data_IF_094014661571
#
_entry.id   IF_094014661571
#
_cell.length_a   1.000
_cell.length_b   1.000
_cell.length_c   1.000
_cell.angle_alpha   90.00
_cell.angle_beta   90.00
_cell.angle_gamma   90.00
#
_symmetry.space_group_name_H-M   'P 1'
#
loop_
_entity.id
_entity.type
_entity.pdbx_description
1 polymer ?
#
# COMPACT_ATOMS: atom_id res chain seq x y z
N UNK A 1 -26.21 6.03 -41.19
CA UNK A 1 -24.97 6.29 -40.33
C UNK A 1 -25.28 5.60 -39.15
N UNK A 2 -24.59 4.35 -38.66
CA UNK A 2 -25.30 3.73 -37.43
C UNK A 2 -24.25 4.20 -36.64
N UNK A 3 -24.66 5.41 -35.24
CA UNK A 3 -23.85 5.19 -34.21
C UNK A 3 -23.42 4.32 -33.12
N UNK A 4 -21.69 3.97 -33.33
CA UNK A 4 -21.64 2.63 -32.60
C UNK A 4 -22.34 2.81 -30.80
N UNK A 5 -22.68 1.66 -30.39
CA UNK A 5 -23.54 2.19 -29.11
C UNK A 5 -22.66 2.15 -28.11
N UNK A 6 -23.14 2.98 -27.36
CA UNK A 6 -22.95 3.64 -25.98
C UNK A 6 -22.45 2.23 -25.04
N UNK A 7 -21.35 1.97 -24.76
CA UNK A 7 -21.38 0.99 -23.89
C UNK A 7 -21.56 1.25 -22.20
N UNK A 8 -22.39 0.34 -21.82
CA UNK A 8 -22.81 0.83 -20.39
C UNK A 8 -21.85 0.82 -19.26
N UNK A 9 -21.60 1.27 -18.02
CA UNK A 9 -20.48 1.04 -17.22
C UNK A 9 -20.40 -0.13 -16.30
N UNK A 10 -21.47 -0.76 -16.55
CA UNK A 10 -22.10 -1.92 -16.42
C UNK A 10 -21.17 -2.95 -16.92
N UNK A 11 -20.73 -2.74 -18.49
CA UNK A 11 -20.36 -3.91 -19.54
C UNK A 11 -18.59 -3.52 -19.64
N UNK A 12 -18.68 -2.35 -19.09
CA UNK A 12 -16.89 -2.20 -19.09
C UNK A 12 -16.63 -3.18 -17.62
N UNK A 13 -17.40 -3.32 -16.32
CA UNK A 13 -16.66 -3.91 -15.39
C UNK A 13 -16.78 -5.51 -15.20
N UNK A 14 -18.39 -5.91 -15.75
CA UNK A 14 -17.96 -7.31 -15.82
C UNK A 14 -17.15 -7.57 -17.14
N UNK A 15 -16.35 -6.89 -18.27
CA UNK A 15 -15.72 -7.04 -19.16
C UNK A 15 -14.38 -7.24 -18.34
N UNK A 16 -13.63 -6.03 -17.53
CA UNK A 16 -12.81 -6.02 -17.05
C UNK A 16 -12.82 -6.79 -15.82
N UNK A 17 -13.43 -7.54 -15.52
CA UNK A 17 -13.07 -8.68 -14.31
C UNK A 17 -12.99 -9.56 -14.82
N UNK A 18 -13.56 -10.33 -15.99
CA UNK A 18 -13.49 -11.50 -16.56
C UNK A 18 -12.18 -11.60 -17.19
N UNK A 19 -11.42 -9.95 -17.85
CA UNK A 19 -10.51 -9.92 -18.36
C UNK A 19 -9.19 -10.46 -17.02
N UNK A 20 -9.28 -9.85 -15.92
CA UNK A 20 -8.33 -9.39 -14.86
C UNK A 20 -8.47 -11.47 -14.13
N UNK A 21 -9.77 -11.81 -14.15
CA UNK A 21 -10.00 -13.71 -13.82
C UNK A 21 -9.18 -14.60 -14.89
N UNK A 22 -9.42 -14.13 -15.90
CA UNK A 22 -8.55 -15.27 -16.77
C UNK A 22 -7.01 -15.26 -16.73
N UNK A 23 -6.78 -16.65 -16.41
CA UNK A 23 -5.33 -17.21 -16.14
C UNK A 23 -4.63 -17.07 -17.68
N UNK A 24 -5.95 -17.26 -19.37
CA UNK A 24 -5.28 -17.42 -20.27
C UNK A 24 -4.77 -16.23 -20.48
N UNK A 25 -5.10 -14.88 -20.26
CA UNK A 25 -5.26 -13.65 -20.42
C UNK A 25 -3.74 -13.63 -20.43
N UNK A 26 -2.95 -12.95 -21.14
CA UNK A 26 -1.60 -12.22 -20.55
C UNK A 26 -1.82 -11.16 -19.87
N UNK A 27 -0.84 -11.02 -19.09
CA UNK A 27 -0.33 -10.62 -17.46
C UNK A 27 -0.31 -8.97 -17.17
N UNK A 28 0.38 -8.22 -19.33
CA UNK A 28 -0.08 -6.85 -19.60
C UNK A 28 -2.10 -6.57 -19.47
N UNK A 29 -2.98 -7.11 -19.64
CA UNK A 29 -3.90 -7.36 -20.30
C UNK A 29 -4.80 -7.67 -18.76
N UNK A 30 -4.05 -8.30 -17.69
CA UNK A 30 -4.81 -8.45 -16.82
C UNK A 30 -4.05 -7.13 -15.43
N UNK A 31 -3.37 -6.42 -16.10
CA UNK A 31 -2.32 -5.41 -15.42
C UNK A 31 -3.90 -4.25 -15.53
N UNK A 32 -3.75 -4.06 -17.07
CA UNK A 32 -5.02 -2.85 -17.80
C UNK A 32 -6.42 -3.21 -16.93
N UNK A 33 -6.64 -4.52 -17.20
CA UNK A 33 -8.49 -4.70 -16.27
C UNK A 33 -8.22 -4.13 -15.16
N UNK A 34 -7.00 -4.24 -13.80
CA UNK A 34 -7.05 -4.06 -12.80
C UNK A 34 -7.11 -2.60 -12.21
N UNK A 35 -6.03 -1.93 -12.98
CA UNK A 35 -6.14 -0.41 -12.95
C UNK A 35 -7.49 -0.02 -13.53
N UNK A 36 -8.25 -0.17 -14.71
CA UNK A 36 -9.12 0.18 -14.81
C UNK A 36 -10.27 0.16 -14.08
N UNK A 37 -10.43 -1.08 -13.26
CA UNK A 37 -11.37 -1.52 -12.26
C UNK A 37 -11.08 -0.52 -11.16
N UNK A 38 -9.60 -0.69 -10.79
CA UNK A 38 -9.54 0.69 -9.65
C UNK A 38 -10.05 2.26 -10.20
N UNK A 39 -10.08 2.72 -11.04
CA UNK A 39 -10.51 3.78 -11.71
C UNK A 39 -11.46 4.06 -11.62
N UNK A 40 -12.34 2.76 -12.10
CA UNK A 40 -13.61 3.16 -12.27
C UNK A 40 -14.28 3.10 -10.86
N UNK A 41 -13.64 2.35 -9.74
CA UNK A 41 -14.20 2.35 -8.39
C UNK A 41 -16.06 1.86 -7.98
N UNK A 42 -16.47 1.76 -6.92
CA UNK A 42 -17.26 1.31 -6.32
C UNK A 42 -17.22 -0.35 -6.49
N UNK A 43 -18.42 -0.46 -5.02
CA UNK A 43 -18.57 -2.08 -4.99
C UNK A 43 -18.11 -3.04 -6.08
N UNK A 44 -19.13 -3.00 -7.23
CA UNK A 44 -18.95 -3.88 -8.38
C UNK A 44 -17.10 -3.98 -8.59
N UNK A 45 -16.37 -2.94 -8.93
CA UNK A 45 -14.94 -3.08 -9.17
C UNK A 45 -14.20 -3.58 -8.27
N UNK A 46 -14.60 -3.68 -6.62
CA UNK A 46 -13.62 -4.42 -5.49
C UNK A 46 -14.08 -5.84 -5.64
N UNK A 47 -15.23 -5.88 -5.77
CA UNK A 47 -15.75 -7.34 -6.10
C UNK A 47 -14.96 -8.38 -7.05
N UNK A 48 -15.07 -8.03 -8.36
CA UNK A 48 -14.09 -8.26 -9.27
C UNK A 48 -12.67 -8.21 -9.18
N UNK A 49 -12.28 -6.91 -8.38
CA UNK A 49 -10.88 -7.75 -7.68
C UNK A 49 -10.24 -8.36 -6.62
N UNK A 50 -11.71 -9.02 -6.21
CA UNK A 50 -11.73 -9.18 -4.86
C UNK A 50 -11.53 -11.11 -5.55
N UNK A 51 -12.10 -11.28 -6.58
CA UNK A 51 -12.37 -12.22 -7.11
C UNK A 51 -11.21 -12.92 -7.86
N UNK A 52 -10.17 -11.95 -8.36
CA UNK A 52 -8.67 -12.02 -8.78
C UNK A 52 -7.68 -12.84 -7.58
N UNK A 53 -8.29 -12.60 -6.44
CA UNK A 53 -7.40 -12.96 -5.23
C UNK A 53 -7.10 -15.08 -5.32
N UNK A 54 -7.94 -15.45 -6.30
CA UNK A 54 -7.75 -17.02 -6.80
C UNK A 54 -6.60 -17.03 -7.60
N UNK A 55 -6.09 -15.84 -8.11
CA UNK A 55 -4.82 -16.23 -9.68
C UNK A 55 -3.39 -16.58 -8.38
N UNK A 56 -2.87 -17.75 -9.45
CA UNK A 56 -1.58 -18.49 -9.03
C UNK A 56 -0.25 -17.79 -9.40
N UNK A 57 -0.78 -16.24 -9.53
CA UNK A 57 0.17 -15.23 -9.92
C UNK A 57 0.73 -14.40 -8.23
N UNK A 58 1.54 -14.39 -7.70
CA UNK A 58 1.89 -14.00 -6.21
C UNK A 58 2.21 -12.13 -6.80
N UNK A 59 2.67 -12.13 -7.82
CA UNK A 59 2.59 -10.51 -8.22
C UNK A 59 1.67 -9.62 -8.73
N UNK A 60 0.92 -10.63 -9.42
CA UNK A 60 -0.54 -9.51 -9.49
C UNK A 60 -1.44 -9.45 -8.36
N UNK A 61 -1.64 -11.04 -7.23
CA UNK A 61 -2.24 -11.16 -6.27
C UNK A 61 -1.74 -9.50 -5.47
N UNK A 62 -0.49 -9.16 -5.14
CA UNK A 62 0.05 -7.95 -4.89
C UNK A 62 -0.54 -6.94 -5.20
N UNK A 63 -0.66 -6.16 -6.35
CA UNK A 63 -1.32 -5.39 -7.23
C UNK A 63 -2.83 -5.38 -6.88
N UNK A 64 -3.53 -6.46 -6.96
CA UNK A 64 -4.86 -6.73 -6.10
C UNK A 64 -4.84 -5.73 -4.91
N UNK A 65 -4.09 -6.40 -3.63
CA UNK A 65 -3.96 -5.17 -2.56
C UNK A 65 -3.90 -4.17 -2.45
N UNK A 66 -2.56 -4.11 -3.20
CA UNK A 66 -2.36 -2.55 -3.59
C UNK A 66 -3.51 -1.58 -4.25
N UNK A 67 -4.06 -2.23 -4.99
CA UNK A 67 -5.14 -1.40 -5.32
C UNK A 67 -6.27 -0.96 -4.82
N UNK A 68 -6.97 -2.10 -3.69
CA UNK A 68 -7.64 -2.18 -2.93
C UNK A 68 -7.35 -1.49 -2.15
N UNK A 69 -5.95 -0.58 -1.15
CA UNK A 69 -5.61 0.12 -0.68
C UNK A 69 -5.82 1.52 -0.92
N UNK A 70 -5.43 1.54 -2.48
CA UNK A 70 -5.33 2.75 -3.28
C UNK A 70 -6.55 3.44 -3.50
N UNK A 71 -7.73 2.15 -3.24
CA UNK A 71 -9.54 3.31 -3.63
C UNK A 71 -9.78 4.05 -1.84
N UNK A 72 -9.10 3.13 -1.24
CA UNK A 72 -9.51 3.73 0.17
C UNK A 72 -10.89 3.32 0.68
N UNK A 73 -11.51 2.62 -0.09
CA UNK A 73 -13.20 1.91 0.23
C UNK A 73 -13.00 0.93 1.44
N UNK A 74 -13.77 1.03 2.12
CA UNK A 74 -13.85 0.01 3.67
C UNK A 74 -14.36 -0.73 3.31
N UNK A 75 -15.39 -0.88 2.04
CA UNK A 75 -15.53 -2.59 1.38
C UNK A 75 -15.08 -3.28 0.83
N UNK A 76 -13.90 -3.10 0.85
CA UNK A 76 -12.42 -4.39 0.38
C UNK A 76 -11.81 -4.29 1.73
N UNK A 77 -12.01 -4.06 2.76
CA UNK A 77 -11.59 -4.53 4.08
C UNK A 77 -11.83 -6.44 4.31
N UNK A 78 -12.81 -6.86 4.88
CA UNK A 78 -13.33 -7.82 5.03
C UNK A 78 -12.24 -9.01 3.96
N UNK A 79 -12.03 -8.95 2.30
CA UNK A 79 -10.94 -9.06 1.67
C UNK A 79 -9.44 -9.10 2.12
N UNK A 80 -8.72 -8.35 2.53
CA UNK A 80 -7.99 -7.86 2.94
C UNK A 80 -7.40 -8.45 3.95
N UNK A 81 -8.33 -8.18 5.07
CA UNK A 81 -7.98 -9.05 6.31
C UNK A 81 -8.15 -10.58 6.03
N UNK A 82 -9.48 -11.33 5.03
CA UNK A 82 -8.69 -12.70 4.81
C UNK A 82 -7.20 -12.78 4.10
N UNK A 83 -6.96 -12.28 3.68
CA UNK A 83 -5.57 -12.14 2.99
C UNK A 83 -4.25 -12.02 3.66
N UNK A 84 -4.63 -10.98 4.70
CA UNK A 84 -3.54 -11.09 5.79
C UNK A 84 -3.58 -12.16 6.55
N UNK A 85 -4.66 -13.22 6.88
CA UNK A 85 -4.88 -13.84 8.03
C UNK A 85 -4.06 -15.14 7.32
N UNK A 86 -4.00 -15.54 5.58
CA UNK A 86 -3.88 -17.00 5.37
C UNK A 86 -2.67 -17.18 5.33
N UNK A 87 -2.51 -17.61 5.95
CA UNK A 87 -0.74 -18.05 6.11
C UNK A 87 -0.24 -19.20 4.73
N UNK A 88 -0.96 -19.57 3.98
CA UNK A 88 -0.64 -19.84 2.73
C UNK A 88 -0.38 -19.15 1.46
N UNK A 89 -0.93 -17.91 1.59
CA UNK A 89 -0.72 -16.67 0.94
C UNK A 89 1.01 -16.49 0.90
N UNK A 90 1.95 -15.96 -0.29
CA UNK A 90 3.34 -15.60 0.21
C UNK A 90 2.76 -14.72 0.63
N UNK A 91 4.04 -13.97 1.14
CA UNK A 91 4.46 -13.37 2.18
C UNK A 91 4.59 -11.59 1.52
N UNK A 92 4.50 -11.54 0.71
CA UNK A 92 4.56 -10.86 -0.07
C UNK A 92 3.19 -9.75 -0.45
N UNK A 93 2.23 -10.70 -0.73
CA UNK A 93 1.01 -10.87 -0.94
C UNK A 93 0.31 -10.18 0.70
N UNK A 94 0.51 -10.34 1.72
CA UNK A 94 0.17 -10.36 3.11
C UNK A 94 1.06 -9.43 3.59
N UNK A 95 1.80 -8.62 3.00
CA UNK A 95 2.87 -7.45 3.51
C UNK A 95 1.41 -6.41 3.00
N UNK A 96 1.31 -6.75 1.49
CA UNK A 96 1.13 -5.35 0.67
C UNK A 96 -0.83 -5.42 1.26
N UNK A 97 -1.32 -6.49 1.65
CA UNK A 97 -3.04 -6.59 2.53
C UNK A 97 -2.95 -6.07 3.55
N UNK A 98 -1.71 -5.92 4.52
CA UNK A 98 -1.55 -4.82 6.19
C UNK A 98 -1.31 -3.65 5.49
N UNK A 99 -0.76 -3.30 4.55
CA UNK A 99 -0.13 -2.13 4.09
C UNK A 99 -1.11 -1.36 3.50
N UNK A 100 -2.34 -1.90 2.65
CA UNK A 100 -3.52 -1.48 2.27
C UNK A 100 -4.53 -1.19 3.07
N UNK A 101 -4.93 -2.25 4.30
CA UNK A 101 -6.05 -1.96 5.51
C UNK A 101 -4.90 -0.22 6.11
N UNK A 102 -3.40 -0.20 6.36
CA UNK A 102 -3.23 0.96 6.89
C UNK A 102 -3.73 2.14 6.30
N UNK A 103 -3.85 1.85 4.61
CA UNK A 103 -4.06 2.87 3.73
C UNK A 103 -5.44 3.02 3.77
N UNK A 104 -6.46 2.43 3.73
CA UNK A 104 -8.05 2.43 4.26
C UNK A 104 -8.32 3.13 5.54
N UNK A 105 -7.25 3.22 6.48
CA UNK A 105 -7.33 3.70 7.68
C UNK A 105 -8.99 3.61 8.57
N UNK A 106 -9.20 2.21 8.48
CA UNK A 106 -10.16 2.11 8.93
C UNK A 106 -10.03 1.06 10.60
N UNK A 107 -10.89 1.84 11.49
CA UNK A 107 -10.13 1.58 13.32
C UNK A 107 -10.27 0.21 13.17
N UNK A 108 -11.18 -0.37 13.24
CA UNK A 108 -11.92 -1.74 12.77
C UNK A 108 -10.64 -2.50 12.92
N UNK A 109 -9.83 -2.37 11.47
CA UNK A 109 -8.85 -3.48 11.23
C UNK A 109 -7.94 -3.52 12.68
N UNK A 110 -7.71 -2.53 13.31
CA UNK A 110 -6.46 -2.50 14.43
C UNK A 110 -6.48 -3.81 15.31
N UNK A 111 -7.54 -4.72 15.53
CA UNK A 111 -7.51 -6.25 15.71
C UNK A 111 -6.45 -6.89 15.05
N UNK A 112 -6.55 -7.23 14.04
CA UNK A 112 -6.12 -7.78 13.04
C UNK A 112 -4.77 -7.59 12.99
N UNK A 113 -4.27 -6.20 12.61
CA UNK A 113 -2.85 -5.62 12.17
C UNK A 113 -2.12 -5.98 13.93
N UNK A 114 -2.72 -5.52 15.05
CA UNK A 114 -2.18 -6.12 16.16
C UNK A 114 -2.42 -7.36 16.72
N UNK A 115 -2.13 -8.44 15.94
CA UNK A 115 -2.20 -9.10 15.99
C UNK A 115 -0.90 -10.28 14.96
N UNK A 116 -0.91 -10.09 14.11
CA UNK A 116 0.81 -9.85 13.51
C UNK A 116 1.81 -8.54 13.16
N UNK A 117 1.72 -7.53 13.92
CA UNK A 117 2.48 -7.11 14.80
C UNK A 117 3.17 -7.75 15.87
N UNK A 118 2.57 -8.50 16.49
CA UNK A 118 3.40 -9.30 17.53
C UNK A 118 3.34 -10.76 17.19
N UNK A 119 3.45 -11.30 15.89
CA UNK A 119 3.87 -12.77 15.54
C UNK A 119 5.43 -12.64 16.77
N UNK A 120 5.08 -13.84 17.10
CA UNK A 120 5.96 -14.46 18.35
C UNK A 120 7.65 -15.02 16.90
N UNK A 121 7.22 -14.85 15.90
CA UNK A 121 8.17 -15.50 15.07
C UNK A 121 8.78 -14.68 14.19
N UNK A 122 9.54 -13.54 14.70
CA UNK A 122 10.43 -12.38 14.07
C UNK A 122 11.49 -13.64 13.44
N UNK A 123 11.84 -14.22 13.42
CA UNK A 123 13.47 -15.56 13.03
C UNK A 123 13.36 -15.30 11.58
N UNK A 124 11.84 -15.38 10.78
CA UNK A 124 11.86 -15.31 9.75
C UNK A 124 11.93 -14.10 8.82
N UNK A 125 12.37 -13.98 8.14
CA UNK A 125 12.68 -12.25 7.03
C UNK A 125 11.59 -11.84 6.43
N UNK A 126 10.76 -13.28 5.98
CA UNK A 126 9.63 -12.76 5.34
C UNK A 126 8.43 -12.12 6.71
N UNK A 127 8.23 -12.90 7.36
CA UNK A 127 7.39 -12.43 8.64
C UNK A 127 7.37 -11.55 9.65
N UNK A 128 8.99 -10.75 9.25
CA UNK A 128 9.02 -9.56 9.70
C UNK A 128 8.82 -8.64 9.14
N UNK A 129 8.96 -8.92 7.97
CA UNK A 129 8.73 -7.64 6.91
C UNK A 129 7.12 -7.50 7.28
N UNK A 130 6.13 -8.57 7.22
CA UNK A 130 4.54 -8.31 7.64
C UNK A 130 4.59 -7.72 8.45
N UNK A 131 5.06 -7.81 10.04
CA UNK A 131 4.75 -7.56 11.44
C UNK A 131 5.49 -5.97 11.19
N UNK A 132 6.50 -5.52 10.62
CA UNK A 132 6.86 -3.90 10.29
C UNK A 132 6.00 -3.16 9.78
N UNK A 133 5.17 -3.87 8.73
CA UNK A 133 4.05 -3.23 7.90
C UNK A 133 2.47 -3.16 8.80
N UNK A 134 2.87 -4.31 9.41
CA UNK A 134 1.61 -4.15 10.06
C UNK A 134 1.49 -2.85 11.47
N UNK A 135 2.88 -2.63 11.90
CA UNK A 135 3.21 -1.69 13.01
C UNK A 135 3.22 -0.01 12.16
N UNK A 136 3.54 -0.12 11.39
CA UNK A 136 3.14 0.86 9.85
C UNK A 136 1.76 1.34 9.65
N UNK A 137 0.94 0.07 9.46
CA UNK A 137 -0.23 0.47 9.24
C UNK A 137 -1.19 0.79 10.52
N UNK A 138 -1.29 -0.23 11.54
CA UNK A 138 -1.48 1.16 12.83
C UNK A 138 -0.85 2.00 13.40
N UNK A 139 0.30 2.78 13.24
CA UNK A 139 0.66 4.15 13.41
C UNK A 139 0.00 4.84 12.72
N UNK A 140 -0.28 4.48 10.77
CA UNK A 140 -1.10 5.64 10.10
C UNK A 140 -2.51 5.58 10.07
N UNK A 141 -3.03 4.09 10.78
CA UNK A 141 -4.48 4.46 11.65
C UNK A 141 -4.72 5.74 12.46
N UNK A 142 -3.88 5.34 13.59
CA UNK A 142 -3.66 6.17 14.74
C UNK A 142 -3.23 7.38 14.41
N UNK A 143 -2.55 8.12 13.43
CA UNK A 143 -2.27 9.05 12.91
C UNK A 143 -3.18 10.18 12.51
N UNK A 144 -4.18 9.65 11.53
CA UNK A 144 -5.30 10.26 10.75
C UNK A 144 -6.23 10.55 11.08
N UNK A 145 -6.27 9.45 12.33
CA UNK A 145 -7.50 9.64 13.75
C UNK A 145 -7.44 10.33 14.48
N UNK A 146 -6.11 10.96 14.92
CA UNK A 146 -5.79 12.25 15.78
C UNK A 146 -5.30 13.12 15.42
N UNK A 147 -5.01 13.70 14.07
CA UNK A 147 -4.86 14.62 13.15
C UNK A 147 -5.68 14.71 11.58
N UNK A 148 -6.68 14.71 11.02
CA UNK A 148 -7.02 14.65 10.01
C UNK A 148 -7.10 15.71 8.56
N UNK A 149 -6.96 16.61 9.12
CA UNK A 149 -6.28 17.83 8.67
C UNK A 149 -4.72 17.47 7.45
N UNK A 150 -3.95 16.89 8.13
CA UNK A 150 -2.68 16.89 7.83
C UNK A 150 -2.48 15.88 6.83
N UNK A 151 -3.60 15.27 6.29
CA UNK A 151 -3.66 13.83 5.49
C UNK A 151 -4.22 14.27 3.92
N UNK A 152 -4.33 15.50 3.52
CA UNK A 152 -5.34 15.75 1.79
C UNK A 152 -4.06 16.55 1.19
N UNK A 153 -3.29 17.38 1.58
CA UNK A 153 -2.46 18.37 0.98
C UNK A 153 -1.25 17.87 0.16
N UNK A 154 -1.16 17.41 -1.21
CA UNK A 154 -0.95 17.49 -2.31
C UNK A 154 -0.48 16.80 -3.54
N UNK A 155 -1.74 16.49 -4.13
CA UNK A 155 -2.07 16.18 -5.54
C UNK A 155 -1.40 15.16 -6.00
N UNK A 156 -0.63 14.16 -4.93
CA UNK A 156 -0.17 13.06 -4.73
C UNK A 156 -1.04 11.74 -5.07
N UNK A 157 -1.35 10.85 -6.00
CA UNK A 157 -2.55 9.90 -6.77
C UNK A 157 -2.56 8.91 -6.05
N UNK A 158 -1.43 8.97 -4.97
CA UNK A 158 -0.80 7.54 -4.53
C UNK A 158 -0.57 7.83 -3.07
N UNK A 159 -1.21 6.60 -2.21
CA UNK A 159 -0.98 6.83 -0.50
C UNK A 159 -0.07 5.93 -0.26
N UNK A 160 1.01 6.86 0.12
CA UNK A 160 1.81 6.14 1.01
C UNK A 160 1.48 5.46 2.16
N UNK A 161 2.96 4.48 3.09
CA UNK A 161 2.60 3.52 4.37
C UNK A 161 2.44 4.86 5.25
N UNK A 162 3.57 5.74 5.01
CA UNK A 162 3.64 6.64 6.29
C UNK A 162 3.67 7.76 5.04
N UNK A 163 3.11 9.13 5.91
CA UNK A 163 2.97 10.59 5.10
C UNK A 163 4.47 11.05 5.35
N UNK A 164 4.82 11.96 4.83
CA UNK A 164 6.18 12.76 4.92
C UNK A 164 5.68 13.57 5.70
N UNK A 165 6.53 14.19 6.53
CA UNK A 165 6.24 15.45 7.54
C UNK A 165 5.78 16.60 6.99
N UNK A 166 4.69 16.85 8.03
CA UNK A 166 3.74 18.25 7.77
C UNK A 166 4.49 19.42 7.16
N UNK A 167 3.55 20.30 6.09
CA UNK A 167 4.72 21.18 5.87
C UNK A 167 5.14 22.31 6.38
N UNK A 168 4.67 22.57 7.63
CA UNK A 168 5.01 23.34 8.95
C UNK A 168 6.65 22.87 9.23
N UNK A 169 6.65 21.41 9.55
CA UNK A 169 7.41 20.93 10.02
C UNK A 169 8.72 21.00 9.33
N UNK A 170 8.50 20.52 7.76
CA UNK A 170 9.61 20.56 6.73
C UNK A 170 10.54 21.41 6.60
N UNK A 171 9.45 22.68 6.40
CA UNK A 171 10.50 23.87 6.36
C UNK A 171 11.46 24.24 7.67
N UNK A 172 11.75 23.41 8.73
CA UNK A 172 12.39 23.20 9.87
C UNK A 172 13.76 22.52 10.16
N UNK A 173 13.40 21.25 9.14
CA UNK A 173 14.14 20.36 9.07
C UNK A 173 14.77 20.22 7.75
N UNK A 174 16.32 19.71 8.10
CA UNK A 174 17.87 19.68 7.19
C UNK A 174 17.61 18.78 6.44
N UNK A 175 18.42 18.45 5.42
CA UNK A 175 18.30 16.92 4.51
C UNK A 175 19.44 16.35 5.27
N UNK A 176 20.23 16.77 6.17
CA UNK A 176 20.69 16.38 6.91
C UNK A 176 20.65 15.46 8.55
N UNK A 177 19.50 16.60 8.88
CA UNK A 177 18.77 15.61 9.81
C UNK A 177 17.88 14.58 9.28
N UNK A 178 17.45 14.57 7.88
CA UNK A 178 16.56 13.68 7.66
C UNK A 178 17.09 12.15 7.17
N UNK A 179 18.29 12.60 6.88
CA UNK A 179 19.41 11.36 6.40
C UNK A 179 19.78 11.02 7.82
N UNK A 180 19.93 11.65 9.18
CA UNK A 180 20.58 11.13 9.58
C UNK A 180 19.30 10.52 10.91
N UNK A 181 17.86 10.57 10.83
CA UNK A 181 17.12 9.61 11.43
C UNK A 181 17.30 8.87 10.37
N UNK A 182 17.18 8.62 8.88
CA UNK A 182 16.96 7.65 8.22
C UNK A 182 17.55 6.44 8.66
N UNK A 183 18.87 6.94 8.74
CA UNK A 183 20.36 6.03 9.00
C UNK A 183 20.47 5.54 10.36
N UNK A 184 19.55 6.07 11.38
CA UNK A 184 19.63 5.55 12.45
C UNK A 184 18.84 4.37 12.88
N UNK A 185 19.42 3.54 12.83
CA UNK A 185 18.58 1.91 12.79
C UNK A 185 18.08 1.35 14.60
N UNK A 186 18.64 2.32 15.38
CA UNK A 186 17.60 2.46 16.97
C UNK A 186 16.25 3.49 16.64
N UNK A 187 16.39 4.46 16.08
CA UNK A 187 15.16 5.54 15.87
C UNK A 187 13.73 4.22 15.40
N UNK A 188 12.68 4.72 15.84
CA UNK A 188 11.45 3.90 15.67
C UNK A 188 10.76 3.66 14.37
N UNK A 189 10.56 2.26 13.39
CA UNK A 189 10.38 2.30 12.19
C UNK A 189 9.61 3.22 11.50
N UNK A 190 8.53 3.91 12.25
CA UNK A 190 7.52 5.64 11.37
C UNK A 190 8.67 6.37 11.00
N UNK A 191 9.41 6.74 12.40
CA UNK A 191 10.47 8.32 12.24
C UNK A 191 10.96 8.12 10.91
N UNK A 192 11.77 7.20 10.48
CA UNK A 192 12.44 6.40 9.38
C UNK A 192 11.48 6.61 8.22
N UNK A 193 10.62 5.76 8.27
CA UNK A 193 10.13 6.31 7.07
C UNK A 193 9.60 7.57 6.79
N UNK A 194 8.95 8.37 7.99
CA UNK A 194 8.35 9.82 7.71
C UNK A 194 9.65 10.64 7.11
N UNK A 195 11.04 10.23 7.45
CA UNK A 195 11.87 10.67 6.63
C UNK A 195 12.38 10.56 5.58
N UNK A 196 12.19 9.25 5.31
CA UNK A 196 12.12 8.55 3.45
C UNK A 196 11.33 9.24 3.04
N UNK A 197 9.75 9.45 2.99
CA UNK A 197 9.10 10.30 2.55
C UNK A 197 9.23 11.32 2.14
N UNK A 198 9.62 11.82 3.51
CA UNK A 198 10.09 13.86 3.41
C UNK A 198 11.08 13.74 2.57
N UNK A 199 11.75 13.17 2.40
CA UNK A 199 13.59 13.32 1.49
C UNK A 199 12.68 12.69 0.03
N UNK A 200 11.73 11.78 -0.19
CA UNK A 200 11.24 11.77 -1.63
C UNK A 200 10.29 12.92 -1.90
N UNK A 201 10.05 13.67 -1.13
CA UNK A 201 8.79 15.01 -1.06
C UNK A 201 10.53 16.08 -1.79
N UNK A 202 10.76 15.81 -1.08
CA UNK A 202 11.90 17.26 -1.59
C UNK A 202 12.66 16.94 -2.64
N UNK A 203 13.13 15.92 -3.41
CA UNK A 203 13.25 15.39 -4.53
C UNK A 203 14.47 15.71 -5.12
N UNK A 204 15.31 16.53 -4.22
CA UNK A 204 16.56 17.41 -5.03
C UNK A 204 17.57 16.09 -4.82
N UNK A 205 19.06 16.42 -5.32
CA UNK A 205 20.07 15.49 -5.83
C UNK A 205 20.51 14.93 -4.68
N UNK A 206 20.43 15.43 -3.77
CA UNK A 206 21.24 15.73 -2.24
C UNK A 206 20.32 14.70 -1.66
N UNK A 207 18.84 15.07 -1.48
CA UNK A 207 18.10 14.24 -0.77
C UNK A 207 17.88 13.11 -1.24
N UNK A 208 17.85 12.42 -2.71
CA UNK A 208 17.64 11.48 -3.22
C UNK A 208 18.97 10.74 -2.71
N UNK A 209 20.48 11.01 -2.83
CA UNK A 209 21.54 10.81 -2.65
C UNK A 209 21.62 10.15 -0.64
N UNK A 210 20.74 10.56 0.02
CA UNK A 210 20.44 10.66 1.12
C UNK A 210 19.65 9.18 0.94
N UNK A 211 18.48 8.98 0.43
CA UNK A 211 17.49 8.12 -0.03
C UNK A 211 18.56 6.68 -0.23
N UNK A 212 19.33 6.77 -1.07
CA UNK A 212 20.20 6.07 -2.05
C UNK A 212 21.22 5.34 -0.54
N UNK A 213 21.88 6.12 0.15
CA UNK A 213 22.20 5.63 1.41
C UNK A 213 21.39 4.57 2.58
N UNK A 214 20.48 5.28 2.48
CA UNK A 214 19.34 4.34 3.41
C UNK A 214 19.08 3.10 2.68
N UNK A 215 19.17 3.05 1.41
CA UNK A 215 18.75 1.53 0.60
C UNK A 215 20.19 0.94 0.61
N UNK A 216 21.17 1.17 1.00
CA UNK A 216 22.34 0.68 0.33
C UNK A 216 22.51 0.06 2.45
N UNK A 217 22.21 0.99 3.26
CA UNK A 217 22.46 0.38 4.38
C UNK A 217 21.83 -0.88 5.02
N UNK A 218 20.09 -0.74 4.56
CA UNK A 218 19.49 -1.90 4.32
C UNK A 218 20.08 -2.96 3.96
N UNK A 219 20.32 -3.05 2.80
CA UNK A 219 20.87 -4.00 2.02
C UNK A 219 21.74 -4.94 2.26
N UNK A 220 22.88 -3.88 3.24
CA UNK A 220 23.75 -4.80 4.09
C UNK A 220 23.67 -5.45 5.49
N UNK A 221 22.33 -5.15 5.83
CA UNK A 221 21.83 -6.04 7.49
C UNK A 221 20.67 -7.06 6.94
N UNK A 222 20.69 -7.48 5.70
CA UNK A 222 20.11 -8.62 5.03
C UNK A 222 20.67 -9.72 4.37
#
# INVERSE_FOLDING_TARGET
>A
MSSAPEIEQSDILIRMGSILNSEMEPMKKRFRALFTLRNLGGHAAIDAICESFTSSSALLKHELAYCLGQMGDRYAKPMLEQVLKDENQEPIVRHEAAEALGAIADPSAISVLSLYKNSAIKELKDILKIAQTCELALQRIEWINSSPEVCLSNGDTTIEPVPPHPEHLRQLLSIENLEMILLDCTAKLWDRYQALFTLKHIGTEEAISSICKGIYLFMKKL
#
